data_IF_570378610633
#
_entry.id   IF_570378610633
#
_cell.length_a   1.000
_cell.length_b   1.000
_cell.length_c   1.000
_cell.angle_alpha   90.00
_cell.angle_beta   90.00
_cell.angle_gamma   90.00
#
_symmetry.space_group_name_H-M   'P 1'
#
loop_
_entity.id
_entity.type
_entity.pdbx_description
1 polymer ?
#
# COMPACT_ATOMS: atom_id res chain seq x y z
N UNK A 1 13.46 2.43 6.59
CA UNK A 1 13.01 0.84 6.33
C UNK A 1 14.24 0.04 5.70
N UNK A 2 13.36 -1.27 6.57
CA UNK A 2 14.79 -2.44 6.24
C UNK A 2 14.28 -3.33 5.30
N UNK A 3 14.76 -3.32 3.63
CA UNK A 3 14.00 -3.99 2.28
C UNK A 3 14.03 -5.60 2.79
N UNK A 4 14.87 -6.11 3.68
CA UNK A 4 14.39 -7.60 4.16
C UNK A 4 13.68 -8.27 5.11
N UNK A 5 12.87 -7.20 5.81
CA UNK A 5 11.62 -7.26 6.52
C UNK A 5 10.86 -7.33 5.61
N UNK A 6 10.60 -6.88 4.50
CA UNK A 6 9.66 -7.20 3.84
C UNK A 6 9.02 -8.38 2.63
N UNK A 7 8.20 -8.69 2.30
CA UNK A 7 7.51 -9.68 1.37
C UNK A 7 8.52 -9.28 0.00
N UNK A 8 8.63 -10.51 -0.67
CA UNK A 8 9.08 -9.90 -2.51
C UNK A 8 8.28 -9.25 -3.31
N UNK A 9 6.86 -9.48 -2.36
CA UNK A 9 5.63 -8.48 -3.18
C UNK A 9 5.59 -7.26 -3.01
N UNK A 10 5.57 -7.09 -1.75
CA UNK A 10 5.64 -6.04 -0.74
C UNK A 10 7.08 -5.38 -1.73
N UNK A 11 8.07 -5.32 -1.50
CA UNK A 11 9.49 -5.26 -1.86
C UNK A 11 8.79 -4.06 -3.48
N UNK A 12 8.30 -5.32 -4.42
CA UNK A 12 7.73 -4.89 -5.70
C UNK A 12 6.81 -4.14 -6.21
N UNK A 13 6.24 -3.65 -4.94
CA UNK A 13 4.78 -3.07 -5.09
C UNK A 13 5.61 -1.55 -4.86
N UNK A 14 6.73 -1.73 -3.63
CA UNK A 14 7.38 -0.20 -3.27
C UNK A 14 7.99 0.12 -4.47
N UNK A 15 9.19 -0.86 -5.05
CA UNK A 15 9.56 -0.02 -6.15
C UNK A 15 8.66 0.24 -7.42
N UNK A 16 7.91 -0.36 -7.95
CA UNK A 16 6.82 0.13 -8.60
C UNK A 16 6.15 1.11 -8.50
N UNK A 17 5.88 1.39 -7.11
CA UNK A 17 5.17 2.94 -6.99
C UNK A 17 6.60 4.33 -7.11
N UNK A 18 7.66 3.49 -6.73
CA UNK A 18 8.65 4.81 -6.88
C UNK A 18 9.20 5.32 -8.26
N UNK A 19 9.31 4.13 -9.18
CA UNK A 19 9.43 4.13 -10.72
C UNK A 19 8.28 5.12 -11.37
N UNK A 20 7.11 4.87 -10.84
CA UNK A 20 6.15 5.84 -11.36
C UNK A 20 5.92 6.73 -11.02
N UNK A 21 6.11 7.22 -9.82
CA UNK A 21 6.79 8.65 -9.38
C UNK A 21 7.86 8.89 -10.15
N UNK A 22 9.16 8.23 -10.35
CA UNK A 22 9.92 8.57 -11.25
C UNK A 22 9.66 9.27 -12.76
N UNK A 23 8.26 8.23 -13.40
CA UNK A 23 8.33 8.50 -14.82
C UNK A 23 7.45 9.72 -14.86
N UNK A 24 6.37 10.02 -13.44
CA UNK A 24 5.85 11.13 -13.74
C UNK A 24 6.66 12.56 -13.42
N UNK A 25 7.73 11.85 -13.46
CA UNK A 25 8.58 13.60 -12.51
C UNK A 25 8.30 14.13 -11.63
N UNK A 26 7.25 13.14 -11.02
CA UNK A 26 6.98 13.86 -9.49
C UNK A 26 8.36 13.88 -8.30
N UNK A 27 8.62 14.80 -7.30
CA UNK A 27 9.56 15.04 -6.76
C UNK A 27 9.72 14.06 -5.53
N UNK A 28 8.50 13.61 -5.26
CA UNK A 28 8.63 13.21 -3.86
C UNK A 28 7.54 11.30 -3.99
N UNK A 29 8.03 10.42 -3.83
CA UNK A 29 7.16 9.47 -3.37
C UNK A 29 6.23 9.23 -2.25
N UNK A 30 4.66 9.22 -2.84
CA UNK A 30 4.05 9.45 -1.94
C UNK A 30 3.09 8.36 -1.70
N UNK A 31 2.11 8.28 -0.58
CA UNK A 31 1.19 7.09 -0.34
C UNK A 31 0.16 6.96 -1.45
N UNK A 32 0.13 7.97 -2.18
CA UNK A 32 -0.86 7.82 -3.45
C UNK A 32 -0.01 6.43 -5.11
N UNK A 33 1.31 7.01 -5.04
CA UNK A 33 2.43 6.06 -5.93
C UNK A 33 2.16 4.97 -5.26
N UNK A 34 1.84 4.60 -3.97
CA UNK A 34 2.00 3.33 -3.11
C UNK A 34 0.80 2.35 -3.43
N UNK A 35 -0.16 3.39 -3.03
CA UNK A 35 -1.76 2.68 -3.21
C UNK A 35 -2.10 2.35 -4.83
N UNK A 36 -1.12 2.81 -5.85
CA UNK A 36 -1.67 3.04 -7.56
C UNK A 36 -1.06 1.30 -7.90
N UNK A 37 0.47 1.12 -7.57
CA UNK A 37 1.03 0.23 -7.09
C UNK A 37 0.55 -1.32 -6.53
N UNK A 38 -0.15 -0.75 -5.50
CA UNK A 38 -0.88 -1.83 -5.00
C UNK A 38 -2.14 -2.48 -5.97
N UNK A 39 -2.79 -1.52 -6.52
CA UNK A 39 -3.92 -1.73 -7.68
C UNK A 39 -3.46 -2.30 -8.59
N UNK A 40 -2.64 -2.21 -9.02
CA UNK A 40 -1.79 -2.91 -10.49
C UNK A 40 -1.86 -3.90 -10.20
N UNK A 41 -0.93 -4.15 -9.33
CA UNK A 41 -1.21 -5.74 -8.91
C UNK A 41 -1.50 -6.33 -9.82
N UNK A 42 -1.25 -7.72 -10.64
CA UNK A 42 -1.57 -8.95 -11.27
C UNK A 42 -2.59 -10.03 -10.52
N UNK A 43 -2.08 -9.81 -9.25
CA UNK A 43 -2.93 -11.18 -8.16
C UNK A 43 -4.10 -10.51 -7.48
N UNK A 44 -4.22 -8.81 -7.63
CA UNK A 44 -5.37 -8.15 -7.11
C UNK A 44 -5.71 -8.10 -5.96
N UNK A 45 -4.19 -8.76 -4.81
CA UNK A 45 -4.59 -8.28 -3.30
C UNK A 45 -5.46 -7.69 -2.80
N UNK A 46 -4.80 -6.20 -2.93
CA UNK A 46 -4.89 -5.07 -2.73
C UNK A 46 -6.84 -4.98 -2.80
N UNK A 47 -6.80 -4.89 -4.05
CA UNK A 47 -8.25 -4.69 -4.68
C UNK A 47 -9.17 -5.80 -4.23
N UNK A 48 -9.42 -6.93 -3.91
CA UNK A 48 -10.38 -7.90 -3.44
C UNK A 48 -9.99 -7.87 -1.81
N UNK A 49 -9.10 -7.26 -1.33
CA UNK A 49 -8.99 -7.05 0.33
C UNK A 49 -10.17 -6.11 0.17
N UNK A 50 -10.21 -4.47 -0.39
CA UNK A 50 -10.75 -3.32 -0.80
C UNK A 50 -12.38 -3.88 -0.62
N UNK A 51 -12.43 -4.53 -1.34
CA UNK A 51 -14.29 -5.38 -2.23
C UNK A 51 -14.55 -6.25 -0.69
N UNK A 52 -13.61 -7.22 -0.38
CA UNK A 52 -14.13 -7.54 0.74
C UNK A 52 -14.69 -7.34 1.87
N UNK A 53 -13.36 -5.74 2.34
CA UNK A 53 -13.68 -4.97 3.31
C UNK A 53 -15.32 -3.95 3.46
N UNK A 54 -16.11 -3.89 2.14
CA UNK A 54 -17.10 -3.41 2.14
C UNK A 54 -17.11 -2.34 1.14
N UNK A 55 -15.64 -1.79 0.99
CA UNK A 55 -15.21 -1.17 -0.06
C UNK A 55 -15.49 -1.15 -1.95
N UNK A 56 -15.17 -0.15 -1.99
CA UNK A 56 -15.15 -0.30 -3.90
C UNK A 56 -13.67 -0.13 -4.38
N UNK A 57 -13.43 -1.22 -4.82
CA UNK A 57 -11.55 -0.70 -5.64
C UNK A 57 -11.47 0.37 -6.51
N UNK A 58 -12.78 0.34 -7.52
CA UNK A 58 -13.05 1.00 -8.39
C UNK A 58 -12.91 2.51 -8.34
N UNK A 59 -13.94 3.00 -7.02
CA UNK A 59 -13.73 4.14 -6.41
C UNK A 59 -12.13 4.60 -6.17
N UNK A 60 -11.48 3.71 -5.52
CA UNK A 60 -9.82 3.81 -5.30
C UNK A 60 -8.93 4.15 -6.40
N UNK A 61 -9.19 3.55 -7.09
CA UNK A 61 -8.60 3.89 -8.14
C UNK A 61 -8.82 4.85 -9.39
N UNK A 62 -10.18 5.47 -9.07
CA UNK A 62 -10.59 6.39 -9.32
C UNK A 62 -9.89 7.84 -9.20
N UNK A 63 -9.77 8.10 -7.65
CA UNK A 63 -9.72 8.43 -6.80
C UNK A 63 -7.83 8.75 -6.72
N UNK A 64 -7.34 7.39 -6.79
CA UNK A 64 -5.88 8.10 -6.76
C UNK A 64 -5.20 8.51 -8.04
N UNK A 65 -5.94 7.85 -9.41
CA UNK A 65 -5.67 8.56 -10.58
C UNK A 65 -5.85 9.76 -10.60
N UNK A 66 -7.02 10.63 -9.38
CA UNK A 66 -7.10 12.14 -9.85
C UNK A 66 -6.26 12.87 -9.19
N UNK A 67 -5.92 12.56 -7.70
CA UNK A 67 -5.00 12.82 -6.63
C UNK A 67 -3.46 12.82 -7.73
N UNK A 68 -3.41 11.69 -8.05
CA UNK A 68 -1.60 12.11 -9.18
C UNK A 68 -2.02 12.58 -9.81
N UNK A 69 -2.78 12.89 -11.20
CA UNK A 69 -3.06 13.86 -11.61
C UNK A 69 -2.99 15.13 -11.10
N UNK A 70 -3.13 15.54 -10.45
CA UNK A 70 -2.77 17.14 -9.75
C UNK A 70 -1.27 17.12 -8.87
N UNK A 71 -0.67 16.13 -8.91
CA UNK A 71 1.09 16.32 -8.66
C UNK A 71 1.62 16.87 -9.47
N UNK A 72 2.12 18.49 -9.34
CA UNK A 72 2.99 19.02 -10.33
C UNK A 72 3.98 17.68 -10.79
N UNK A 73 3.88 17.76 -12.39
CA UNK A 73 5.72 17.47 -12.88
C UNK A 73 6.75 18.12 -12.56
N UNK A 74 8.10 17.68 -12.48
CA UNK A 74 9.15 18.79 -12.73
C UNK A 74 10.05 19.01 -13.46
N UNK A 75 10.18 19.77 -14.53
CA UNK A 75 11.45 19.41 -15.39
C UNK A 75 12.55 19.89 -14.66
N UNK A 76 14.00 19.80 -15.13
CA UNK A 76 15.19 20.16 -14.72
C UNK A 76 15.48 20.09 -13.43
N UNK A 77 14.74 19.41 -12.72
CA UNK A 77 15.81 19.13 -11.40
C UNK A 77 16.40 17.83 -11.61
N UNK A 78 17.22 17.62 -10.24
CA UNK A 78 18.19 16.68 -10.19
C UNK A 78 17.77 15.33 -10.25
N UNK A 79 16.78 14.77 -10.64
CA UNK A 79 16.13 13.69 -11.15
C UNK A 79 15.96 12.84 -9.95
N UNK A 80 16.21 13.18 -8.93
CA UNK A 80 15.62 13.01 -7.24
C UNK A 80 14.88 12.67 -7.36
N UNK A 81 14.33 11.68 -6.69
CA UNK A 81 13.04 10.95 -5.70
C UNK A 81 13.43 11.19 -4.48
N UNK A 82 12.63 11.47 -3.46
CA UNK A 82 12.72 11.67 -2.19
C UNK A 82 11.53 11.36 -1.59
N UNK A 83 11.77 10.48 -0.30
CA UNK A 83 10.62 9.72 0.44
C UNK A 83 10.09 10.73 0.73
N UNK A 84 8.46 11.07 0.68
CA UNK A 84 7.72 12.00 1.51
C UNK A 84 7.66 11.19 2.96
N UNK A 85 7.61 12.23 3.74
CA UNK A 85 7.44 11.86 5.63
C UNK A 85 6.38 11.02 5.66
N UNK A 86 4.92 11.23 5.06
CA UNK A 86 4.27 10.04 4.95
C UNK A 86 4.64 8.62 4.69
N UNK A 87 5.04 8.07 3.48
CA UNK A 87 5.37 6.70 3.38
C UNK A 87 6.45 6.54 4.52
N UNK A 88 7.00 7.17 4.95
CA UNK A 88 8.16 6.90 6.14
C UNK A 88 7.25 6.69 7.32
N UNK A 89 6.10 7.14 7.41
CA UNK A 89 5.54 6.66 8.44
C UNK A 89 4.63 5.87 8.75
N UNK A 90 4.11 5.38 7.32
CA UNK A 90 3.58 4.30 6.89
C UNK A 90 4.33 2.89 7.02
N UNK A 91 5.62 2.89 6.42
CA UNK A 91 6.34 1.97 6.45
C UNK A 91 6.70 1.51 7.87
N UNK A 92 6.48 2.12 9.03
CA UNK A 92 7.20 2.29 10.60
C UNK A 92 6.06 1.50 10.73
N UNK A 93 4.49 2.06 10.77
CA UNK A 93 3.46 1.12 11.29
C UNK A 93 3.25 0.24 10.30
N UNK A 94 3.74 -0.23 8.91
CA UNK A 94 3.23 -1.04 8.49
C UNK A 94 4.01 -2.56 9.37
N UNK A 95 5.36 -1.97 9.87
CA UNK A 95 6.33 -2.94 10.34
C UNK A 95 5.71 -3.11 11.72
N UNK A 96 5.08 -2.17 12.41
CA UNK A 96 4.95 -2.51 13.77
C UNK A 96 3.27 -3.60 13.78
N UNK A 97 2.42 -3.34 12.57
CA UNK A 97 1.47 -4.06 12.71
C UNK A 97 2.01 -5.38 12.20
N UNK A 98 2.69 -5.55 11.83
CA UNK A 98 3.76 -6.95 11.30
C UNK A 98 4.12 -7.57 12.74
N UNK A 99 4.53 -6.80 13.41
CA UNK A 99 5.41 -7.34 14.64
C UNK A 99 4.20 -7.85 15.21
N UNK A 100 2.76 -6.92 15.54
CA UNK A 100 1.53 -7.40 17.08
C UNK A 100 1.36 -8.49 15.93
N UNK A 101 1.24 -8.70 15.04
CA UNK A 101 0.19 -9.97 14.19
C UNK A 101 1.12 -10.93 14.28
N UNK A 102 2.36 -10.90 14.77
CA UNK A 102 3.63 -12.07 14.84
C UNK A 102 4.07 -12.99 13.28
N UNK A 103 3.64 -11.76 12.47
CA UNK A 103 4.34 -12.12 11.30
C UNK A 103 6.01 -11.61 11.22
N UNK A 104 6.57 -12.54 10.28
CA UNK A 104 8.00 -12.29 10.48
C UNK A 104 8.51 -11.55 9.28
N UNK A 105 7.45 -11.24 8.54
CA UNK A 105 7.82 -10.07 7.29
C UNK A 105 6.77 -9.20 7.09
N UNK A 106 6.57 -8.22 6.20
CA UNK A 106 5.83 -7.18 6.04
C UNK A 106 5.22 -7.86 5.16
N UNK A 107 4.04 -8.00 4.66
CA UNK A 107 3.08 -7.91 3.69
C UNK A 107 2.37 -6.89 2.78
N UNK A 108 1.71 -6.53 1.54
CA UNK A 108 0.82 -6.27 1.05
C UNK A 108 -0.15 -5.35 1.82
N UNK A 109 -0.75 -6.87 2.64
CA UNK A 109 -1.87 -6.21 3.05
C UNK A 109 -1.73 -5.63 4.36
N UNK A 110 -0.91 -5.20 5.61
CA UNK A 110 -0.19 -4.49 6.21
C UNK A 110 0.46 -3.35 5.53
N UNK A 111 0.74 -3.17 4.41
CA UNK A 111 1.40 -1.61 4.16
C UNK A 111 -0.07 -1.30 3.71
N UNK A 112 -1.34 -2.02 2.91
CA UNK A 112 -2.53 -1.31 2.42
C UNK A 112 -3.06 -0.59 3.98
N UNK A 113 -3.30 -1.36 5.17
CA UNK A 113 -3.76 -0.99 6.94
C UNK A 113 -3.00 0.05 6.78
N UNK A 114 -1.82 -0.07 6.36
CA UNK A 114 -0.63 1.22 7.46
C UNK A 114 -1.30 2.77 6.70
N UNK A 115 -2.04 2.67 5.28
CA UNK A 115 -2.39 3.12 4.52
C UNK A 115 -3.59 4.22 4.50
N UNK A 116 -4.25 3.21 5.14
CA UNK A 116 -5.78 2.99 5.69
C UNK A 116 -5.72 3.94 6.99
N UNK A 117 -4.88 3.87 8.02
CA UNK A 117 -5.10 4.39 8.78
C UNK A 117 -3.97 5.63 9.24
N UNK A 118 -3.13 6.01 8.09
CA UNK A 118 -2.85 7.38 8.33
C UNK A 118 -3.27 8.07 8.48
N UNK A 119 -3.27 9.32 9.59
CA UNK A 119 -4.25 10.18 9.83
C UNK A 119 -4.36 11.71 8.87
N UNK A 120 -3.20 11.82 7.77
CA UNK A 120 -3.45 12.75 7.27
C UNK A 120 -3.18 12.37 5.58
N UNK A 121 -2.71 11.50 5.51
CA UNK A 121 -2.72 11.09 3.75
C UNK A 121 -3.52 11.49 2.89
N UNK A 122 -3.56 11.73 1.53
CA UNK A 122 -5.16 12.08 0.96
C UNK A 122 -5.62 10.30 0.70
N UNK A 123 -4.30 9.43 0.69
CA UNK A 123 -4.57 7.92 -0.01
C UNK A 123 -5.55 7.24 1.27
N UNK A 124 -5.18 7.68 2.57
CA UNK A 124 -6.42 7.49 3.61
C UNK A 124 -7.67 8.07 3.44
N UNK A 125 -7.42 9.01 2.89
CA UNK A 125 -8.93 9.60 2.60
C UNK A 125 -9.37 9.08 1.29
N UNK A 126 -9.11 8.66 0.12
CA UNK A 126 -9.53 8.24 -1.12
C UNK A 126 -10.34 6.59 -0.31
N UNK A 127 -9.32 5.91 0.32
CA UNK A 127 -9.47 4.24 0.79
C UNK A 127 -10.86 4.81 1.97
N UNK A 128 -11.11 6.14 2.48
CA UNK A 128 -12.19 6.01 3.17
C UNK A 128 -13.38 6.39 2.57
N UNK A 129 -13.51 7.81 1.68
CA UNK A 129 -14.09 8.01 0.63
C UNK A 129 -14.68 6.67 -0.02
N UNK A 130 -14.05 5.85 -0.66
CA UNK A 130 -14.73 4.52 -1.31
C UNK A 130 -15.23 3.42 -0.65
N UNK A 131 -15.68 3.61 1.00
CA UNK A 131 -16.08 2.61 1.62
C UNK A 131 -15.40 1.85 2.58
N UNK A 132 -13.49 2.15 2.70
CA UNK A 132 -13.24 1.52 3.34
C UNK A 132 -12.63 1.52 5.01
N UNK A 133 -12.99 1.10 5.67
CA UNK A 133 -12.66 1.25 7.20
C UNK A 133 -11.79 0.49 7.77
N UNK A 134 -10.72 1.06 8.71
CA UNK A 134 -9.80 -0.05 9.30
C UNK A 134 -10.15 -1.14 9.73
N UNK A 135 -11.07 -0.83 10.17
CA UNK A 135 -12.05 -2.31 11.06
C UNK A 135 -12.26 -3.27 10.42
N UNK A 136 -12.97 -2.54 8.85
CA UNK A 136 -13.48 -4.04 8.46
C UNK A 136 -12.60 -4.69 7.38
N UNK A 137 -11.55 -3.65 7.14
CA UNK A 137 -10.13 -4.01 6.79
C UNK A 137 -9.56 -5.38 6.94
N UNK A 138 -9.22 -4.66 8.52
CA UNK A 138 -8.88 -6.27 9.53
C UNK A 138 -9.03 -7.48 9.43
N UNK A 139 -11.00 -7.20 9.35
CA UNK A 139 -11.57 -8.37 9.68
C UNK A 139 -11.63 -8.63 7.81
N UNK A 140 -11.17 -8.27 6.97
CA UNK A 140 -11.10 -9.16 5.43
C UNK A 140 -9.38 -9.94 5.76
N UNK A 141 -8.86 -8.67 6.35
CA UNK A 141 -7.45 -9.57 6.13
C UNK A 141 -7.38 -10.66 6.86
N UNK A 142 -8.12 -11.28 8.39
CA UNK A 142 -7.88 -11.95 9.02
C UNK A 142 -8.87 -13.26 8.36
N UNK A 143 -9.73 -12.76 7.90
CA UNK A 143 -10.75 -13.97 6.77
C UNK A 143 -9.50 -14.35 6.01
N UNK A 144 -8.72 -13.69 5.26
CA UNK A 144 -7.83 -14.04 3.94
C UNK A 144 -6.60 -14.87 4.58
N UNK A 145 -6.60 -14.63 5.51
CA UNK A 145 -5.16 -15.21 6.51
C UNK A 145 -5.90 -16.44 7.34
N UNK A 146 -6.96 -16.97 7.61
CA UNK A 146 -7.14 -17.91 8.10
C UNK A 146 -5.91 -18.13 9.36
N UNK A 147 -5.98 -17.68 10.31
CA UNK A 147 -5.01 -17.91 11.46
C UNK A 147 -3.14 -18.00 10.68
N UNK A 148 -3.04 -17.58 9.59
CA UNK A 148 -1.78 -18.00 9.21
C UNK A 148 -0.80 -16.73 9.61
N UNK A 149 0.00 -16.81 9.91
CA UNK A 149 1.39 -15.55 9.96
C UNK A 149 2.22 -15.40 8.54
N UNK A 150 3.06 -14.44 8.66
CA UNK A 150 3.53 -13.77 7.41
C UNK A 150 5.10 -14.54 7.60
N UNK A 151 5.18 -15.70 7.19
CA UNK A 151 7.06 -16.14 7.92
C UNK A 151 8.02 -16.41 6.67
N UNK A 152 7.34 -16.01 5.55
CA UNK A 152 8.74 -16.47 4.67
C UNK A 152 8.24 -15.04 3.36
N UNK A 153 9.21 -15.01 2.71
CA UNK A 153 9.27 -13.69 1.71
C UNK A 153 8.09 -13.84 0.89
N UNK A 154 7.56 -14.77 0.73
CA UNK A 154 6.34 -15.48 -0.38
C UNK A 154 5.13 -15.29 0.64
N UNK A 155 4.72 -14.94 1.49
CA UNK A 155 3.81 -15.22 2.47
C UNK A 155 2.54 -14.92 1.75
N UNK A 156 2.41 -13.99 0.77
CA UNK A 156 1.09 -13.72 0.13
C UNK A 156 0.81 -14.66 -0.81
N UNK A 157 1.31 -15.74 -1.49
CA UNK A 157 1.30 -16.77 -2.29
C UNK A 157 0.20 -17.63 -1.50
N UNK A 158 0.60 -18.05 -0.34
CA UNK A 158 -0.23 -18.97 0.24
C UNK A 158 -1.70 -18.52 0.69
N UNK A 159 -2.00 -17.48 0.41
CA UNK A 159 -3.39 -16.55 0.55
C UNK A 159 -4.50 -17.55 -0.32
N UNK A 160 -3.91 -18.06 -1.22
CA UNK A 160 -5.21 -18.19 -2.41
C UNK A 160 -4.98 -19.63 -2.74
N UNK A 161 -4.52 -20.70 -1.82
CA UNK A 161 -4.60 -22.01 -1.96
C UNK A 161 -5.75 -22.75 -0.58
#
# INVERSE_FOLDING_TARGET
MNPESFTERARAVIQAGQSAALAARHQQFAPEHLLKAMLEDKDQLAANLINASGGRADLVRSGVDEALAKIPSVSGGDGQLYMGQENAQIFQEAEKKAKTAGDSYVTVERLLQAIAEHPTSKAAGILKSAGVTPKALEDAISKLRQGRTADSENAEEGYEA
#
